data_IF_581640825231
#
_entry.id   IF_581640825231
#
_cell.length_a   1.000
_cell.length_b   1.000
_cell.length_c   1.000
_cell.angle_alpha   90.00
_cell.angle_beta   90.00
_cell.angle_gamma   90.00
#
_symmetry.space_group_name_H-M   'P 1'
#
loop_
_entity.id
_entity.type
_entity.pdbx_description
1 polymer ?
#
# COMPACT_ATOMS: atom_id res chain seq x y z
N UNK A 1 19.43 7.15 19.16
CA UNK A 1 18.03 7.28 18.85
C UNK A 1 17.34 8.18 18.39
N UNK A 2 17.31 8.10 16.53
CA UNK A 2 17.14 9.02 15.54
C UNK A 2 15.47 8.99 15.34
N UNK A 3 15.39 10.16 15.78
CA UNK A 3 13.30 9.93 15.17
C UNK A 3 13.68 10.63 14.41
N UNK A 4 12.93 9.86 13.35
CA UNK A 4 12.49 10.87 12.13
C UNK A 4 11.40 11.32 12.34
N UNK A 5 11.20 12.50 12.51
CA UNK A 5 9.71 13.41 12.67
C UNK A 5 9.82 13.62 10.50
N UNK A 6 8.24 12.48 10.97
CA UNK A 6 7.64 12.94 9.72
C UNK A 6 6.79 13.85 9.67
N UNK A 7 7.74 14.76 9.06
CA UNK A 7 7.09 16.04 9.08
C UNK A 7 5.94 16.67 7.64
N UNK A 8 5.36 17.57 7.92
CA UNK A 8 3.88 16.99 7.28
C UNK A 8 3.97 18.04 5.93
N UNK A 9 5.35 17.92 4.94
CA UNK A 9 5.52 17.57 4.05
C UNK A 9 5.19 16.71 3.02
N UNK A 10 5.27 15.47 3.55
CA UNK A 10 4.84 14.23 3.09
C UNK A 10 3.56 14.21 2.63
N UNK A 11 2.50 14.98 2.70
CA UNK A 11 1.10 15.39 2.57
C UNK A 11 0.79 16.10 1.09
N UNK A 12 1.86 16.82 0.68
CA UNK A 12 2.06 17.51 -0.44
C UNK A 12 2.39 16.71 -1.74
N UNK A 13 3.02 15.65 -1.43
CA UNK A 13 3.68 15.14 -2.75
C UNK A 13 2.36 13.56 -2.89
N UNK A 14 1.36 13.36 -2.27
CA UNK A 14 0.97 12.60 -2.19
C UNK A 14 -0.36 12.98 -4.21
N UNK A 15 -0.67 14.08 -3.98
CA UNK A 15 -1.60 14.37 -5.25
C UNK A 15 -0.52 14.69 -6.56
N UNK A 16 0.87 14.58 -6.27
CA UNK A 16 1.46 14.36 -7.55
C UNK A 16 1.47 13.21 -8.16
N UNK A 17 1.78 12.29 -6.98
CA UNK A 17 1.83 10.97 -7.29
C UNK A 17 0.31 9.72 -8.09
N UNK A 18 -0.50 10.12 -7.23
CA UNK A 18 -1.96 9.53 -8.29
C UNK A 18 -1.87 10.59 -9.68
N UNK A 19 -2.84 9.78 -10.54
CA UNK A 19 -3.62 10.45 -11.50
C UNK A 19 -3.29 9.15 -12.78
N UNK A 20 -3.09 8.20 -12.57
CA UNK A 20 -3.87 7.36 -13.61
C UNK A 20 -4.94 6.04 -13.26
N UNK A 21 -5.96 5.76 -14.27
CA UNK A 21 -6.80 4.87 -14.53
C UNK A 21 -6.01 3.38 -14.25
N UNK A 22 -6.07 2.60 -13.59
CA UNK A 22 -5.17 1.08 -13.79
C UNK A 22 -6.06 0.52 -15.21
N UNK A 23 -5.22 -0.03 -16.25
CA UNK A 23 -5.63 -1.10 -17.13
C UNK A 23 -6.34 -2.47 -16.74
N UNK A 24 -7.82 -1.99 -16.74
CA UNK A 24 -8.92 -3.03 -16.56
C UNK A 24 -8.69 -4.31 -17.22
N UNK A 25 -7.67 -4.31 -18.36
CA UNK A 25 -8.12 -5.43 -18.90
C UNK A 25 -7.96 -6.65 -18.22
N UNK A 26 -9.02 -7.51 -18.30
CA UNK A 26 -9.07 -8.51 -17.67
C UNK A 26 -8.08 -9.79 -18.58
N UNK A 27 -7.15 -9.89 -17.96
CA UNK A 27 -6.16 -11.35 -18.09
C UNK A 27 -4.89 -11.10 -18.23
N UNK A 28 -4.11 -10.31 -18.05
CA UNK A 28 -2.90 -10.20 -17.95
C UNK A 28 -2.07 -10.49 -16.27
N UNK A 29 -0.95 -10.72 -16.43
CA UNK A 29 -0.59 -10.71 -14.53
C UNK A 29 0.13 -9.46 -14.24
N UNK A 30 -0.59 -8.24 -14.45
CA UNK A 30 0.04 -7.32 -14.50
C UNK A 30 0.98 -7.18 -13.07
N UNK A 31 2.07 -6.47 -12.80
CA UNK A 31 2.95 -6.45 -12.00
C UNK A 31 2.76 -5.10 -11.06
N UNK A 32 2.22 -5.93 -9.86
CA UNK A 32 1.74 -4.78 -8.49
C UNK A 32 3.24 -4.66 -7.62
N UNK A 33 3.08 -3.70 -7.10
CA UNK A 33 3.82 -2.41 -5.80
C UNK A 33 3.03 -2.43 -5.39
N UNK A 34 3.02 -2.81 -4.24
CA UNK A 34 2.27 -2.04 -2.99
C UNK A 34 3.17 -1.03 -2.20
N UNK A 35 2.96 0.26 -2.30
CA UNK A 35 3.76 1.00 -1.48
C UNK A 35 2.76 1.45 0.28
N UNK A 36 3.70 0.98 1.10
CA UNK A 36 3.33 1.35 2.65
C UNK A 36 3.38 2.56 3.32
N UNK A 37 2.59 3.87 3.38
CA UNK A 37 2.98 4.34 4.09
C UNK A 37 3.37 4.03 5.61
N UNK A 38 3.83 5.08 6.65
CA UNK A 38 4.35 4.43 8.11
C UNK A 38 3.08 4.07 8.98
N UNK A 39 2.01 4.63 8.85
CA UNK A 39 1.08 4.42 9.12
C UNK A 39 0.42 2.99 9.46
N UNK A 40 0.92 1.99 8.61
CA UNK A 40 -0.09 0.85 8.60
C UNK A 40 1.37 0.35 9.37
N UNK A 41 0.75 -0.87 10.23
CA UNK A 41 1.83 -1.04 11.10
C UNK A 41 2.33 -2.32 10.77
N UNK A 42 3.32 -2.65 10.85
CA UNK A 42 4.53 -3.74 10.59
C UNK A 42 5.32 -4.07 11.51
N UNK A 43 5.68 -5.63 11.33
CA UNK A 43 6.17 -5.99 12.48
C UNK A 43 7.69 -6.36 11.67
N UNK A 44 8.85 -6.06 12.19
CA UNK A 44 10.12 -6.44 11.68
C UNK A 44 10.32 -7.83 11.56
N UNK A 45 10.70 -8.48 10.57
CA UNK A 45 10.94 -9.89 10.90
C UNK A 45 12.17 -10.34 9.75
N UNK A 46 13.54 -9.14 9.93
CA UNK A 46 14.94 -9.15 9.46
C UNK A 46 15.59 -10.62 10.04
N UNK A 47 16.08 -11.09 8.66
CA UNK A 47 16.99 -12.28 9.41
C UNK A 47 18.37 -12.06 8.46
N UNK A 48 19.41 -12.70 9.08
CA UNK A 48 20.91 -12.80 8.01
C UNK A 48 20.40 -12.82 6.33
N UNK A 49 19.15 -14.08 6.38
CA UNK A 49 19.03 -14.19 4.85
C UNK A 49 18.02 -13.63 4.49
N UNK A 50 17.44 -12.44 4.99
CA UNK A 50 16.28 -11.88 4.65
C UNK A 50 16.14 -10.19 5.77
N UNK A 51 17.39 -9.51 5.03
CA UNK A 51 17.64 -8.45 5.54
C UNK A 51 16.51 -7.81 5.86
N UNK A 52 15.82 -7.57 4.83
CA UNK A 52 14.55 -6.38 4.61
C UNK A 52 13.24 -7.08 4.63
N UNK A 53 13.18 -8.08 5.52
CA UNK A 53 12.10 -8.53 5.57
C UNK A 53 10.91 -8.16 6.72
N UNK A 54 9.42 -7.94 6.08
CA UNK A 54 8.69 -7.27 7.31
C UNK A 54 7.15 -8.11 7.08
N UNK A 55 6.35 -8.11 8.11
CA UNK A 55 5.42 -8.54 8.15
C UNK A 55 4.13 -7.27 8.02
N UNK A 56 3.08 -7.22 7.67
CA UNK A 56 1.83 -6.99 8.20
C UNK A 56 0.85 -8.41 8.86
N UNK A 57 0.27 -7.23 10.00
CA UNK A 57 -0.69 -8.29 10.76
C UNK A 57 -1.63 -8.96 9.99
N UNK A 58 -2.56 -10.37 10.13
CA UNK A 58 -3.63 -10.66 9.45
C UNK A 58 -4.81 -9.66 9.66
N UNK A 59 -5.38 -9.51 8.97
CA UNK A 59 -6.66 -8.25 8.96
C UNK A 59 -6.33 -6.93 9.43
N UNK A 60 -5.63 -6.43 8.99
CA UNK A 60 -4.75 -5.00 8.68
C UNK A 60 -5.69 -4.26 7.48
N UNK A 61 -6.63 -3.22 8.40
CA UNK A 61 -7.26 -2.76 7.16
C UNK A 61 -6.54 -1.75 6.83
N UNK A 62 -6.15 -1.99 5.37
CA UNK A 62 -5.36 -0.75 4.70
C UNK A 62 -6.36 0.12 3.76
N UNK A 63 -6.41 1.18 3.32
CA UNK A 63 -6.87 2.05 2.52
C UNK A 63 -5.97 2.45 1.31
N UNK A 64 -6.20 2.34 0.39
CA UNK A 64 -5.67 3.01 -1.06
C UNK A 64 -5.85 4.63 -1.25
N UNK A 65 -4.83 5.48 -1.25
CA UNK A 65 -4.80 6.10 -1.33
C UNK A 65 -4.43 6.83 -2.81
N UNK A 66 -3.24 6.49 -3.60
CA UNK A 66 -3.58 6.45 -4.40
C UNK A 66 -2.70 5.29 -5.81
N UNK A 67 -3.13 5.48 -6.77
CA UNK A 67 -2.53 4.51 -8.00
C UNK A 67 -1.92 4.93 -8.98
N UNK A 68 -0.49 4.66 -9.90
CA UNK A 68 0.11 5.47 -10.97
C UNK A 68 0.60 4.14 -11.62
N UNK A 69 0.33 3.67 -12.76
CA UNK A 69 1.00 3.10 -14.02
C UNK A 69 1.74 3.72 -14.33
N UNK A 70 3.10 2.61 -14.49
CA UNK A 70 4.49 3.07 -15.24
C UNK A 70 5.04 1.75 -15.83
N UNK A 71 5.54 2.02 -16.80
CA UNK A 71 5.92 0.60 -17.14
C UNK A 71 5.45 -0.57 -17.54
N UNK A 72 3.82 -0.57 -17.64
CA UNK A 72 3.05 -1.92 -17.21
C UNK A 72 3.45 -2.59 -15.73
N UNK A 73 3.90 -1.94 -14.42
CA UNK A 73 3.60 -1.76 -12.94
C UNK A 73 2.33 -0.73 -12.84
N UNK A 74 1.69 -1.26 -11.84
CA UNK A 74 0.87 -0.75 -11.01
C UNK A 74 1.49 -0.53 -9.62
N UNK A 75 1.98 0.82 -9.53
CA UNK A 75 1.91 1.00 -8.29
C UNK A 75 0.62 1.58 -6.94
N UNK A 76 0.51 0.59 -5.76
CA UNK A 76 -0.51 0.81 -5.16
C UNK A 76 -0.19 1.52 -3.45
N UNK A 77 -0.20 2.86 -3.45
CA UNK A 77 -0.25 3.32 -2.52
C UNK A 77 -1.04 3.06 -1.70
N UNK A 78 -0.97 2.65 -0.11
CA UNK A 78 -1.50 2.21 1.14
C UNK A 78 -1.22 2.85 2.14
N UNK A 79 -2.27 3.57 2.90
CA UNK A 79 -2.06 3.86 4.68
C UNK A 79 -3.01 3.21 5.34
N UNK A 80 -2.98 3.20 6.67
CA UNK A 80 -3.95 3.14 7.64
C UNK A 80 -5.27 3.93 7.50
N UNK A 81 -6.61 2.86 7.48
CA UNK A 81 -7.16 4.00 7.07
C UNK A 81 -8.01 4.55 8.94
N UNK A 82 -8.44 6.08 8.75
CA UNK A 82 -8.39 6.61 10.09
C UNK A 82 -9.77 6.41 10.73
N UNK A 83 -11.11 5.64 10.03
CA UNK A 83 -12.07 4.93 10.41
C UNK A 83 -12.23 3.83 9.80
N UNK A 84 -13.05 3.09 10.86
CA UNK A 84 -13.41 1.53 10.01
C UNK A 84 -13.80 1.55 8.53
N UNK A 85 -13.83 0.83 7.77
CA UNK A 85 -13.94 0.81 6.36
C UNK A 85 -15.74 0.07 6.25
N UNK A 86 -16.06 0.94 5.42
CA UNK A 86 -17.53 0.39 5.11
C UNK A 86 -17.58 -1.02 4.15
N UNK A 87 -16.53 -1.03 3.17
CA UNK A 87 -16.35 -2.33 2.35
C UNK A 87 -14.99 -2.63 2.53
N UNK A 88 -15.23 -3.62 2.55
CA UNK A 88 -13.37 -4.07 2.79
C UNK A 88 -13.24 -5.26 1.61
N UNK A 89 -12.44 -5.25 0.91
CA UNK A 89 -11.92 -6.64 0.06
C UNK A 89 -10.85 -7.20 0.09
N UNK A 90 -9.92 -8.44 0.05
CA UNK A 90 -9.38 -9.26 0.01
C UNK A 90 -8.57 -8.28 -1.22
N UNK A 91 -6.95 -8.24 -0.25
CA UNK A 91 -6.04 -7.61 -1.56
C UNK A 91 -5.60 -8.62 -2.36
N UNK A 92 -5.85 -9.82 -2.49
CA UNK A 92 -5.19 -11.08 -3.54
C UNK A 92 -6.17 -11.03 -4.69
N UNK A 93 -7.78 -11.16 -4.14
CA UNK A 93 -8.46 -11.32 -5.40
C UNK A 93 -9.68 -10.41 -5.50
N UNK A 94 -9.94 -9.29 -4.95
CA UNK A 94 -10.27 -8.67 -4.68
C UNK A 94 -12.05 -8.56 -4.66
N UNK A 95 -12.26 -9.57 -3.58
CA UNK A 95 -13.87 -10.13 -3.28
C UNK A 95 -13.71 -9.47 -2.02
N UNK A 96 -15.29 -9.32 -1.60
CA UNK A 96 -15.67 -8.42 -0.41
C UNK A 96 -15.20 -8.97 0.67
N UNK A 97 -14.52 -9.29 1.57
CA UNK A 97 -14.39 -9.82 3.14
C UNK A 97 -15.63 -9.27 3.79
N UNK A 98 -15.93 -10.62 4.22
CA UNK A 98 -17.14 -10.64 5.01
C UNK A 98 -16.86 -10.04 6.52
#
# INVERSE_FOLDING_TARGET
MQSAATTLQGLVDLDAWAQTEPNKEKGTTQKVVYVFDESVPKMNLSTKKMPDHLAIGPNEFMKVMAVKESDGTLFVYLSSPTTKPKIVNHIFDGEIAD
#
